data_IF_722662070993
#
_entry.id   IF_722662070993
#
_cell.length_a   1.000
_cell.length_b   1.000
_cell.length_c   1.000
_cell.angle_alpha   90.00
_cell.angle_beta   90.00
_cell.angle_gamma   90.00
#
_symmetry.space_group_name_H-M   'P 1'
#
loop_
_entity.id
_entity.type
_entity.pdbx_description
1 polymer ?
#
# COMPACT_ATOMS: atom_id res chain seq x y z
N UNK A 1 7.61 0.41 16.45
CA UNK A 1 7.26 0.39 14.62
C UNK A 1 7.81 -1.40 14.34
N UNK A 2 8.60 -1.23 14.75
CA UNK A 2 9.30 -3.40 14.09
C UNK A 2 7.70 -4.37 14.36
N UNK A 3 6.86 -3.86 15.96
CA UNK A 3 6.09 -5.12 15.88
C UNK A 3 4.86 -4.52 14.91
N UNK A 4 4.39 -3.57 14.05
CA UNK A 4 3.39 -3.52 13.20
C UNK A 4 4.22 -4.72 12.10
N UNK A 5 5.51 -4.54 11.51
CA UNK A 5 5.81 -5.14 10.32
C UNK A 5 6.22 -6.32 10.54
N UNK A 6 6.44 -7.22 11.86
CA UNK A 6 6.74 -8.43 12.17
C UNK A 6 5.22 -8.81 12.42
N UNK A 7 4.18 -8.44 12.50
CA UNK A 7 2.56 -8.64 12.55
C UNK A 7 2.23 -9.06 11.13
N UNK A 8 2.37 -8.41 10.42
CA UNK A 8 1.79 -8.50 8.90
C UNK A 8 2.81 -9.48 8.29
N UNK A 9 4.17 -9.34 8.27
CA UNK A 9 4.89 -10.45 7.61
C UNK A 9 4.50 -12.14 8.69
N UNK A 10 4.10 -12.22 9.47
CA UNK A 10 3.49 -13.15 9.96
C UNK A 10 1.89 -13.87 9.26
N UNK A 11 1.30 -12.67 8.72
CA UNK A 11 -0.23 -12.94 8.30
C UNK A 11 -0.07 -13.27 6.78
N UNK A 12 1.63 -12.74 5.84
CA UNK A 12 1.68 -13.12 4.71
C UNK A 12 2.44 -14.51 4.84
N UNK A 13 3.37 -15.05 5.70
CA UNK A 13 4.12 -16.17 5.97
C UNK A 13 2.49 -17.09 6.34
N UNK A 14 1.68 -17.06 7.26
CA UNK A 14 0.49 -17.81 7.35
C UNK A 14 -0.59 -18.06 6.22
N UNK A 15 -0.56 -17.14 5.41
CA UNK A 15 -1.20 -17.63 4.20
C UNK A 15 -0.13 -17.23 2.99
N UNK A 16 0.15 -18.03 2.23
CA UNK A 16 1.08 -18.25 1.56
C UNK A 16 0.63 -17.98 0.22
N UNK A 17 -0.68 -18.08 -0.49
CA UNK A 17 -1.55 -17.79 -1.13
C UNK A 17 -1.94 -16.45 -1.77
N UNK A 18 -2.20 -16.09 -0.27
CA UNK A 18 -3.68 -15.12 -0.62
C UNK A 18 -2.55 -13.75 -0.88
N UNK A 19 -3.18 -12.75 -1.44
CA UNK A 19 -2.81 -11.60 -1.43
C UNK A 19 -3.43 -10.93 -0.95
N UNK A 20 -2.54 -9.45 -0.56
CA UNK A 20 -2.70 -8.62 0.36
C UNK A 20 -3.24 -7.00 -0.30
N UNK A 21 -4.17 -5.96 -0.14
CA UNK A 21 -3.72 -4.94 -0.14
C UNK A 21 -3.92 -4.30 1.44
N UNK A 22 -2.99 -3.78 1.67
CA UNK A 22 -2.37 -2.76 2.72
C UNK A 22 -2.99 -1.05 2.62
N UNK A 23 -3.93 -0.68 4.09
CA UNK A 23 -3.98 0.53 4.26
C UNK A 23 -3.33 0.94 5.19
N UNK A 24 -3.21 2.50 5.15
CA UNK A 24 -2.51 2.86 6.58
C UNK A 24 -2.26 4.24 6.29
N UNK A 25 -1.61 5.08 7.27
CA UNK A 25 -1.49 6.34 7.32
C UNK A 25 0.28 7.20 6.87
N UNK A 26 0.30 8.30 6.44
CA UNK A 26 1.73 8.77 6.75
C UNK A 26 2.01 9.14 7.69
N UNK A 27 1.21 9.64 8.66
CA UNK A 27 1.88 9.75 10.08
C UNK A 27 2.73 8.80 10.98
N UNK A 28 2.44 7.32 10.15
CA UNK A 28 2.83 5.97 11.27
C UNK A 28 4.15 5.42 10.63
N UNK A 29 4.99 5.58 9.96
CA UNK A 29 5.41 4.94 9.11
C UNK A 29 5.57 4.02 8.38
N UNK A 30 3.84 3.95 7.77
CA UNK A 30 3.47 3.17 6.99
C UNK A 30 4.14 2.98 5.72
N UNK A 31 4.32 3.81 4.88
CA UNK A 31 5.16 3.83 3.22
C UNK A 31 6.29 3.19 3.27
N UNK A 32 6.81 3.26 4.80
CA UNK A 32 8.54 2.70 4.64
C UNK A 32 8.31 1.01 5.24
N UNK A 33 6.97 0.65 6.10
CA UNK A 33 6.55 -0.29 6.48
C UNK A 33 6.32 -1.16 5.35
N UNK A 34 5.33 -0.48 4.94
CA UNK A 34 4.59 -1.31 3.97
C UNK A 34 5.41 -1.77 2.32
N UNK A 35 6.40 -0.49 1.90
CA UNK A 35 7.46 -0.84 0.99
C UNK A 35 8.17 -1.68 1.05
N UNK A 36 9.09 -1.97 2.40
CA UNK A 36 9.61 -2.93 2.67
C UNK A 36 9.15 -4.12 2.42
N UNK A 37 7.63 -4.54 3.09
CA UNK A 37 7.12 -6.18 3.12
C UNK A 37 6.80 -6.13 1.73
N UNK A 38 6.58 -5.33 0.68
CA UNK A 38 6.12 -5.58 -0.68
C UNK A 38 7.25 -5.80 -1.32
N UNK A 39 8.86 -4.97 -1.23
CA UNK A 39 10.20 -5.87 -1.45
C UNK A 39 10.49 -7.20 -0.98
N UNK A 40 10.07 -7.83 0.23
CA UNK A 40 10.82 -8.97 1.03
C UNK A 40 9.33 -9.74 0.52
N UNK A 41 8.02 -9.91 0.33
CA UNK A 41 7.24 -10.61 -0.45
C UNK A 41 6.33 -10.19 -2.21
N UNK A 42 7.23 -9.55 -2.69
CA UNK A 42 6.96 -9.86 -4.15
C UNK A 42 6.12 -9.96 -4.94
N UNK A 43 4.58 -9.57 -5.17
CA UNK A 43 3.57 -9.92 -5.51
C UNK A 43 2.60 -10.62 -4.86
N UNK A 44 2.56 -10.59 -3.62
CA UNK A 44 1.93 -10.66 -2.23
C UNK A 44 1.27 -9.21 -1.63
N UNK A 45 1.80 -8.41 -2.05
CA UNK A 45 0.83 -7.13 -1.78
C UNK A 45 0.63 -6.64 -3.17
N UNK A 46 -0.61 -6.45 -3.45
CA UNK A 46 -0.94 -6.09 -4.51
C UNK A 46 -1.00 -4.34 -5.28
N UNK A 47 -1.91 -3.94 -3.43
CA UNK A 47 -2.05 -2.32 -3.52
C UNK A 47 -1.67 -1.96 -2.17
N UNK A 48 -1.12 -0.76 -1.92
CA UNK A 48 -1.10 -0.43 -0.69
C UNK A 48 -1.39 1.34 -0.80
N UNK A 49 -2.50 1.91 0.00
CA UNK A 49 -3.03 2.88 0.22
C UNK A 49 -2.72 3.40 1.32
N UNK A 50 -1.96 4.57 1.14
CA UNK A 50 -1.55 5.87 2.14
C UNK A 50 -2.45 6.59 2.42
N UNK A 51 -2.96 7.29 3.59
CA UNK A 51 -3.60 8.15 3.49
C UNK A 51 -2.45 9.57 4.00
N UNK A 52 -2.97 10.70 3.14
CA UNK A 52 -1.79 11.94 3.34
C UNK A 52 -2.27 12.60 4.27
N UNK A 53 -1.33 12.48 5.39
CA UNK A 53 -1.39 13.31 6.63
C UNK A 53 -0.29 14.96 6.85
N UNK A 54 0.75 14.66 5.93
CA UNK A 54 1.80 15.55 5.42
C UNK A 54 1.98 16.47 4.30
N UNK A 55 2.35 17.42 4.09
CA UNK A 55 2.45 18.18 3.02
C UNK A 55 3.67 17.53 1.73
N UNK A 56 4.68 17.09 2.28
CA UNK A 56 5.56 16.00 1.56
C UNK A 56 5.21 14.87 1.21
N UNK A 57 5.21 13.88 -0.11
CA UNK A 57 4.73 12.18 -0.03
C UNK A 57 6.14 11.54 0.60
N UNK A 58 5.85 10.36 0.67
CA UNK A 58 6.78 9.34 0.68
C UNK A 58 8.15 9.56 -0.21
N UNK A 59 7.04 9.38 -1.84
CA UNK A 59 7.94 9.36 -2.36
C UNK A 59 8.83 10.22 -3.18
N UNK A 60 8.26 11.90 -2.97
CA UNK A 60 9.20 12.79 -2.84
C UNK A 60 10.58 12.71 -2.03
N UNK A 61 10.43 11.80 -1.29
CA UNK A 61 11.16 11.54 0.04
C UNK A 61 12.53 10.67 -0.40
N UNK A 62 12.04 9.45 -1.49
CA UNK A 62 12.81 8.35 -1.75
C UNK A 62 13.12 8.06 -3.48
N UNK A 63 13.36 8.53 -4.00
CA UNK A 63 14.11 8.56 -5.19
C UNK A 63 13.85 6.99 -5.77
N UNK A 64 12.88 6.79 -6.80
CA UNK A 64 12.79 5.12 -7.26
C UNK A 64 11.89 4.50 -6.65
N UNK A 65 11.62 4.78 -5.37
CA UNK A 65 10.37 4.13 -4.47
C UNK A 65 9.45 3.30 -5.42
N UNK A 66 8.37 4.19 -6.02
CA UNK A 66 7.33 3.88 -7.12
C UNK A 66 8.26 2.98 -7.92
N UNK A 67 9.18 3.33 -8.38
CA UNK A 67 9.56 1.71 -9.92
C UNK A 67 9.79 0.86 -9.00
N UNK A 68 10.48 0.46 -8.27
CA UNK A 68 10.59 -0.52 -7.15
C UNK A 68 10.01 -1.22 -6.61
N UNK A 69 8.44 -0.35 -6.28
CA UNK A 69 7.36 -0.98 -6.37
C UNK A 69 6.92 -1.55 -7.16
N UNK A 70 6.42 -0.70 -8.51
CA UNK A 70 6.45 -1.57 -9.99
C UNK A 70 7.21 -3.01 -10.10
N UNK A 71 8.32 -2.94 -10.09
CA UNK A 71 9.10 -4.18 -10.35
C UNK A 71 8.40 -5.27 -9.47
N UNK A 72 7.95 -5.01 -8.39
CA UNK A 72 7.81 -5.97 -7.80
C UNK A 72 5.87 -6.82 -7.67
N UNK A 73 5.49 -5.83 -8.97
CA UNK A 73 4.39 -6.03 -9.05
C UNK A 73 3.11 -5.32 -7.54
N UNK A 74 3.65 -4.45 -7.18
CA UNK A 74 2.45 -3.61 -5.99
C UNK A 74 2.21 -2.36 -6.56
N UNK A 75 1.00 -1.99 -6.41
CA UNK A 75 0.72 -0.91 -6.73
C UNK A 75 0.76 0.13 -5.38
N UNK A 76 0.98 1.53 -5.66
CA UNK A 76 1.07 2.32 -4.02
C UNK A 76 0.50 3.70 -4.57
N UNK A 77 -0.20 4.29 -3.44
CA UNK A 77 -1.45 4.99 -3.60
C UNK A 77 -1.27 6.49 -2.40
N UNK A 78 -0.84 7.32 -2.48
CA UNK A 78 -1.29 8.35 -1.48
C UNK A 78 -2.70 9.36 -1.89
N UNK A 79 -3.14 9.19 -0.98
CA UNK A 79 -4.43 9.27 -0.77
C UNK A 79 -4.95 10.08 0.08
N UNK A 80 -5.75 11.56 0.25
CA UNK A 80 -6.11 12.12 0.57
C UNK A 80 -7.48 12.06 2.32
N UNK A 81 -8.76 11.57 1.33
CA UNK A 81 -9.82 11.13 2.18
C UNK A 81 -9.98 9.57 1.80
N UNK A 82 -11.54 9.05 2.19
CA UNK A 82 -12.05 7.81 1.50
C UNK A 82 -12.51 8.04 0.21
N UNK A 83 -12.81 9.15 -0.46
CA UNK A 83 -13.67 9.18 -1.38
C UNK A 83 -12.18 8.47 -2.69
N UNK A 84 -10.98 9.10 -2.44
CA UNK A 84 -10.05 9.45 -3.19
C UNK A 84 -9.55 7.95 -3.33
N UNK A 85 -9.58 7.67 -2.27
CA UNK A 85 -9.07 5.77 -1.84
C UNK A 85 -10.28 5.26 -2.70
N UNK A 86 -11.64 5.17 -2.55
CA UNK A 86 -12.31 4.25 -3.49
C UNK A 86 -12.01 4.90 -4.75
N UNK A 87 -12.10 6.18 -5.71
CA UNK A 87 -11.64 6.09 -6.55
C UNK A 87 -10.52 5.57 -7.79
N UNK A 88 -9.11 5.27 -6.69
CA UNK A 88 -7.88 4.67 -6.75
C UNK A 88 -8.27 2.99 -7.57
N UNK A 89 -9.53 2.73 -6.03
CA UNK A 89 -9.40 1.06 -5.97
C UNK A 89 -10.72 1.20 -7.16
N UNK A 90 -11.28 2.08 -7.50
CA UNK A 90 -12.86 1.67 -8.96
C UNK A 90 -11.78 1.25 -9.98
N UNK A 91 -10.33 2.68 -10.14
CA UNK A 91 -9.42 2.31 -11.21
C UNK A 91 -8.40 1.29 -11.76
N UNK A 92 -8.40 0.77 -10.52
CA UNK A 92 -7.66 -0.76 -10.87
C UNK A 92 -8.14 -1.97 -10.46
N UNK A 93 -9.81 -2.00 -10.20
CA UNK A 93 -10.73 -2.93 -10.38
C UNK A 93 -10.61 -4.02 -9.21
N UNK A 94 -10.18 -2.93 -7.62
CA UNK A 94 -10.47 -3.20 -6.90
C UNK A 94 -11.92 -3.93 -5.84
N UNK A 95 -12.91 -2.47 -6.68
CA UNK A 95 -13.90 -2.29 -6.28
C UNK A 95 -14.85 -2.42 -7.63
N UNK A 96 -16.20 -2.16 -7.75
CA UNK A 96 -17.03 -1.81 -8.77
C UNK A 96 -17.79 -0.11 -9.00
N UNK A 97 -17.81 0.32 -9.86
CA UNK A 97 -18.18 1.91 -10.35
C UNK A 97 -19.33 2.05 -9.62
N UNK A 98 -20.32 1.08 -9.29
CA UNK A 98 -21.71 1.34 -8.74
C UNK A 98 -21.33 1.35 -7.17
N UNK A 99 -20.34 1.40 -6.65
CA UNK A 99 -20.10 1.85 -5.38
C UNK A 99 -20.27 3.34 -4.80
N UNK A 100 -20.20 4.21 -6.16
CA UNK A 100 -20.37 5.61 -5.51
C UNK A 100 -21.89 6.17 -5.73
N UNK A 101 -22.97 4.60 -6.22
CA UNK A 101 -24.17 5.16 -6.34
C UNK A 101 -25.14 5.25 -5.03
#
# INVERSE_FOLDING_TARGET
HEHKFEKIKSLLRFYPKQKFILIGDSGQHDPEIYSRLAFEFPRRIETIFIRKIRKRTFIDGNENVEKKLEEVNTNYYEVKNTHEAALAAVKHGLIVESYFE
#
